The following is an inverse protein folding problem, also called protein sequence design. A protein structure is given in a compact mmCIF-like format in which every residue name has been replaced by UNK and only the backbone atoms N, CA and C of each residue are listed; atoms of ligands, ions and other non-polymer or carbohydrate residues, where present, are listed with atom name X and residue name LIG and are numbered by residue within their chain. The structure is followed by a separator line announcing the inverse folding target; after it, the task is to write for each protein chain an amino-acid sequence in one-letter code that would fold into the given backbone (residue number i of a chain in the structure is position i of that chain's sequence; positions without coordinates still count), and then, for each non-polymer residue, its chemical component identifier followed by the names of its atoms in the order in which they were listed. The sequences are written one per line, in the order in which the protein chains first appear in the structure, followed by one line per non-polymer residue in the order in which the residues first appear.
data_IF_428378842348
#
_entry.id   IF_428378842348
#
_cell.length_a   1.000
_cell.length_b   1.000
_cell.length_c   1.000
_cell.angle_alpha   90.00
_cell.angle_beta   90.00
_cell.angle_gamma   90.00
#
_symmetry.space_group_name_H-M   'P 1'
#
loop_
_entity.id
_entity.type
_entity.pdbx_description
1 polymer ?
#
# COMPACT_ATOMS: atom_id res chain seq x y z
N UNK A 1 1.08 2.40 21.98
CA UNK A 1 0.40 1.65 21.84
C UNK A 1 0.76 0.69 20.84
N UNK A 2 0.62 -0.73 20.48
CA UNK A 2 1.59 -1.63 19.52
C UNK A 2 0.15 -1.08 18.07
N UNK A 3 1.36 -0.52 16.70
CA UNK A 3 0.37 -0.41 15.42
C UNK A 3 0.32 -1.75 15.29
N UNK A 4 0.44 -2.87 15.14
CA UNK A 4 0.27 -4.08 15.48
C UNK A 4 -1.81 -4.45 15.88
N UNK A 5 -2.28 -3.65 16.85
CA UNK A 5 -2.83 -3.94 17.19
C UNK A 5 -4.30 -3.19 16.52
N UNK A 6 -3.84 -2.06 15.38
CA UNK A 6 -4.97 -1.20 14.85
C UNK A 6 -4.81 -1.35 13.65
N UNK A 7 -3.75 -1.55 12.87
CA UNK A 7 -3.53 -2.11 11.49
C UNK A 7 -3.38 -3.81 10.93
N UNK A 8 -4.14 -3.83 10.26
CA UNK A 8 -3.76 -5.14 9.69
C UNK A 8 -2.87 -4.87 8.09
N UNK A 9 -1.96 -6.16 8.09
CA UNK A 9 -1.45 -5.91 7.28
C UNK A 9 -1.48 -6.86 5.76
N UNK A 10 -1.57 -7.00 4.83
CA UNK A 10 -1.70 -8.35 3.80
C UNK A 10 -0.56 -8.03 2.84
N UNK A 11 0.01 -8.99 2.45
CA UNK A 11 1.18 -8.40 1.22
C UNK A 11 0.86 -9.91 -0.04
N UNK A 12 0.26 -8.77 -0.72
CA UNK A 12 0.40 -9.30 -2.30
C UNK A 12 1.75 -9.58 -3.00
N UNK A 13 2.27 -11.25 -3.42
CA UNK A 13 3.40 -10.94 -4.40
C UNK A 13 3.65 -11.86 -6.06
N UNK A 14 4.06 -11.40 -6.38
CA UNK A 14 4.16 -12.26 -7.61
C UNK A 14 2.95 -12.13 -8.22
N UNK A 15 2.56 -10.67 -8.20
CA UNK A 15 1.34 -9.73 -8.83
C UNK A 15 1.99 -9.28 -10.05
N UNK A 16 1.25 -9.47 -11.17
CA UNK A 16 1.98 -9.29 -12.49
C UNK A 16 1.07 -8.65 -13.11
N UNK A 17 1.05 -7.33 -14.10
CA UNK A 17 0.22 -6.43 -14.90
C UNK A 17 0.26 -7.36 -15.93
N UNK A 18 -0.83 -8.14 -16.68
CA UNK A 18 -0.72 -9.04 -17.56
C UNK A 18 -0.72 -7.62 -19.13
N UNK A 19 -0.06 -7.62 -19.91
CA UNK A 19 -0.09 -6.91 -20.98
C UNK A 19 -0.52 -5.12 -21.45
N UNK A 20 -0.41 -4.73 -20.19
CA UNK A 20 -1.10 -3.27 -20.16
C UNK A 20 0.00 -2.78 -18.73
N UNK A 21 0.34 -1.05 -18.91
CA UNK A 21 1.20 -0.68 -17.77
C UNK A 21 0.15 0.41 -16.51
N UNK A 22 -1.39 -0.24 -17.49
CA UNK A 22 -2.39 -0.03 -16.11
C UNK A 22 -1.89 -0.26 -14.83
N UNK A 23 -2.48 0.66 -14.22
CA UNK A 23 -2.37 0.44 -12.27
C UNK A 23 -3.57 -0.02 -11.54
N UNK A 24 -4.94 0.16 -12.68
CA UNK A 24 -6.66 -0.19 -12.32
C UNK A 24 -5.89 -1.85 -11.56
N UNK A 25 -5.58 -2.89 -11.72
CA UNK A 25 -5.46 -4.21 -11.34
C UNK A 25 -5.04 -4.05 -10.07
N UNK A 26 -4.11 -3.34 -9.52
CA UNK A 26 -3.67 -2.73 -8.43
C UNK A 26 -5.18 -2.53 -7.31
N UNK A 27 -5.62 -1.74 -7.79
CA UNK A 27 -7.11 -1.17 -7.28
C UNK A 27 -8.01 -2.18 -6.91
N UNK A 28 -8.54 -2.86 -8.16
CA UNK A 28 -8.90 -4.40 -8.33
C UNK A 28 -8.75 -5.12 -7.18
N UNK A 29 -7.78 -5.47 -7.06
CA UNK A 29 -6.94 -6.34 -6.09
C UNK A 29 -7.25 -6.08 -4.53
N UNK A 30 -6.99 -4.71 -4.22
CA UNK A 30 -7.16 -3.80 -3.17
C UNK A 30 -8.67 -4.45 -2.84
N UNK A 31 -9.53 -3.88 -3.54
CA UNK A 31 -11.14 -4.35 -3.47
C UNK A 31 -11.26 -5.28 -2.86
N UNK A 32 -10.88 -6.26 -3.53
CA UNK A 32 -11.31 -8.10 -3.41
C UNK A 32 -10.90 -8.23 -1.97
N UNK A 33 -9.48 -7.25 -1.60
CA UNK A 33 -8.71 -7.72 -0.39
C UNK A 33 -9.85 -7.30 0.92
N UNK A 34 -9.87 -5.95 0.23
CA UNK A 34 -10.99 -5.23 1.53
C UNK A 34 -12.40 -5.72 1.73
N UNK A 35 -12.67 -5.74 0.68
CA UNK A 35 -14.07 -6.48 0.71
C UNK A 35 -14.30 -7.99 1.46
N UNK A 36 -12.93 -8.47 1.33
CA UNK A 36 -13.26 -9.99 2.25
C UNK A 36 -13.09 -9.83 3.58
N UNK A 37 -12.42 -8.57 4.35
CA UNK A 37 -12.00 -8.54 5.51
C UNK A 37 -13.05 -7.13 5.95
N UNK A 38 -14.10 -7.07 5.10
CA UNK A 38 -15.01 -5.74 5.70
C UNK A 38 -14.45 -5.00 5.77
N UNK A 39 -13.28 -4.09 5.51
CA UNK A 39 -12.15 -3.15 6.01
C UNK A 39 -12.97 -1.91 5.64
N UNK A 40 -13.72 -1.79 4.51
CA UNK A 40 -14.34 -0.67 3.99
C UNK A 40 -15.66 -0.16 3.10
N UNK A 41 -16.21 0.81 3.21
CA UNK A 41 -17.51 1.15 2.60
C UNK A 41 -17.60 1.50 1.48
N UNK A 42 -18.77 1.08 0.42
CA UNK A 42 -18.68 1.16 -0.80
C UNK A 42 -18.54 2.82 -1.36
N UNK A 43 -17.88 2.54 -1.92
CA UNK A 43 -17.60 3.77 -2.87
C UNK A 43 -16.01 4.04 -2.55
N UNK A 44 -15.18 3.14 -1.66
CA UNK A 44 -13.73 3.70 -1.31
C UNK A 44 -12.63 3.36 -2.62
N UNK A 45 -12.74 2.12 -3.03
CA UNK A 45 -11.48 1.64 -4.33
C UNK A 45 -12.31 3.31 -5.40
N UNK A 46 -13.47 2.96 -5.56
CA UNK A 46 -13.47 4.76 -6.40
C UNK A 46 -12.89 5.68 -6.02
N UNK A 47 -13.09 5.77 -4.78
CA UNK A 47 -12.39 7.46 -4.56
C UNK A 47 -11.04 7.56 -4.38
N UNK A 48 -10.25 5.97 -4.43
CA UNK A 48 -8.97 5.78 -4.28
C UNK A 48 -8.44 6.45 -5.68
N UNK A 49 -9.12 5.97 -6.74
CA UNK A 49 -9.23 6.10 -8.00
C UNK A 49 -9.17 7.30 -8.35
N UNK A 50 -10.53 8.18 -8.28
CA UNK A 50 -10.37 9.92 -8.64
C UNK A 50 -9.51 10.36 -7.86
N UNK A 51 -8.31 9.88 -6.55
CA UNK A 51 -7.31 10.63 -5.77
C UNK A 51 -6.29 10.25 -6.78
N UNK A 52 -5.95 9.14 -7.21
CA UNK A 52 -4.90 8.72 -8.25
C UNK A 52 -5.12 10.00 -9.19
N UNK A 53 -6.16 10.04 -9.96
CA UNK A 53 -6.25 10.59 -11.14
C UNK A 53 -5.88 11.96 -10.90
N UNK A 54 -6.37 12.34 -9.79
CA UNK A 54 -5.72 14.01 -9.76
C UNK A 54 -4.55 14.50 -9.21
N UNK A 55 -3.69 13.47 -8.76
CA UNK A 55 -2.27 13.52 -8.67
C UNK A 55 -1.84 11.77 -8.22
N UNK A 56 -0.75 11.51 -8.63
CA UNK A 56 -0.37 10.73 -8.51
C UNK A 56 0.80 10.45 -7.59
N UNK A 57 0.35 9.44 -6.58
CA UNK A 57 0.73 8.86 -5.25
C UNK A 57 1.88 8.30 -4.94
N UNK A 58 2.57 8.52 -6.03
CA UNK A 58 4.39 8.01 -6.32
C UNK A 58 4.76 9.23 -5.62
N UNK A 59 6.13 8.44 -4.58
CA UNK A 59 6.79 9.40 -3.83
C UNK A 59 8.04 9.63 -4.05
N UNK A 60 8.76 8.73 -4.91
CA UNK A 60 10.35 8.81 -5.55
C UNK A 60 10.89 6.91 -5.06
N UNK A 61 11.62 6.95 -5.79
CA UNK A 61 12.69 5.67 -4.88
C UNK A 61 11.96 4.32 -5.29
N UNK A 62 11.05 4.45 -6.52
CA UNK A 62 10.00 2.80 -6.37
C UNK A 62 8.56 2.89 -5.89
N UNK A 63 8.22 3.45 -4.59
CA UNK A 63 7.59 3.37 -4.00
C UNK A 63 6.23 4.41 -4.62
N UNK A 64 4.91 4.11 -4.49
CA UNK A 64 3.77 4.40 -4.41
C UNK A 64 2.91 3.91 -3.34
N UNK A 65 2.08 5.13 -3.06
CA UNK A 65 0.98 4.81 -1.57
C UNK A 65 -0.38 5.52 -1.77
N UNK A 66 -0.52 4.49 -2.72
CA UNK A 66 -2.61 5.08 -3.40
C UNK A 66 -3.08 5.20 -2.35
N UNK A 67 -4.10 5.78 -1.71
CA UNK A 67 -5.28 5.77 -0.82
C UNK A 67 -6.34 6.47 -1.19
N UNK A 68 -7.65 6.38 -0.72
CA UNK A 68 -9.04 6.87 -0.62
C UNK A 68 -9.24 7.78 0.34
N UNK A 69 -10.42 8.09 0.46
CA UNK A 69 -11.20 8.61 1.21
C UNK A 69 -11.15 7.87 2.93
N UNK A 70 -10.64 8.38 3.87
CA UNK A 70 -10.55 7.83 5.30
C UNK A 70 -12.03 7.86 6.02
N UNK A 71 -12.86 8.55 5.47
CA UNK A 71 -14.39 8.19 6.13
C UNK A 71 -14.92 7.23 5.65
N UNK A 72 -14.40 6.71 4.40
CA UNK A 72 -15.19 5.26 3.84
C UNK A 72 -14.35 4.11 4.63
N UNK A 73 -13.66 4.30 5.46
CA UNK A 73 -12.53 2.99 6.11
C UNK A 73 -12.76 3.11 7.59
N UNK A 74 -13.44 1.17 7.51
CA UNK A 74 -14.41 1.09 8.80
C UNK A 74 -13.01 0.42 9.54
N UNK A 75 -12.08 -0.44 8.96
CA UNK A 75 -10.98 -1.10 9.76
C UNK A 75 -9.94 -0.79 8.84
N UNK A 76 -9.10 -0.17 9.66
CA UNK A 76 -7.36 0.00 9.02
C UNK A 76 -6.44 -0.94 8.45
N UNK A 77 -6.31 -0.71 7.21
CA UNK A 77 -5.41 -1.86 6.08
C UNK A 77 -4.79 -1.81 5.55
N UNK A 78 -3.41 -2.22 5.96
CA UNK A 78 -2.54 -2.09 4.42
C UNK A 78 -2.16 -3.10 4.04
N UNK A 79 -2.34 -2.98 2.71
CA UNK A 79 -1.55 -4.12 1.76
C UNK A 79 -0.74 -3.43 1.14
N UNK A 80 0.72 -4.64 0.96
CA UNK A 80 1.61 -4.09 0.37
C UNK A 80 2.04 -5.20 -1.08
N UNK A 81 2.30 -4.61 -2.28
CA UNK A 81 2.30 -5.16 -3.07
C UNK A 81 3.67 -5.10 -3.65
N UNK A 82 3.99 -6.36 -4.00
CA UNK A 82 5.75 -6.47 -4.39
C UNK A 82 5.80 -7.71 -5.56
N UNK A 83 5.48 -6.37 -7.13
CA UNK A 83 5.56 -7.44 -7.89
C UNK A 83 6.28 -8.09 -8.17
N UNK A 84 6.16 -8.65 -9.48
CA UNK A 84 7.38 -9.56 -9.74
C UNK A 84 8.37 -8.97 -10.16
N UNK A 85 7.80 -8.12 -11.09
CA UNK A 85 8.98 -7.16 -12.24
C UNK A 85 8.15 -5.57 -11.95
N UNK A 86 9.35 -5.02 -11.68
CA UNK A 86 8.48 -3.35 -11.47
C UNK A 86 7.61 -2.82 -12.63
N UNK A 87 6.89 -2.13 -11.92
CA UNK A 87 5.69 -1.84 -12.79
C UNK A 87 5.44 0.01 -13.38
N UNK A 88 5.19 0.31 -14.59
CA UNK A 88 5.17 1.74 -14.62
C UNK A 88 3.85 2.44 -13.64
N UNK A 89 3.97 3.45 -12.97
CA UNK A 89 3.50 4.26 -12.02
C UNK A 89 2.89 5.23 -12.89
N UNK A 90 2.57 5.62 -13.97
CA UNK A 90 2.21 6.92 -14.52
C UNK A 90 3.44 6.65 -15.23
N UNK A 91 4.80 7.88 -14.79
CA UNK A 91 6.02 7.56 -15.86
C UNK A 91 7.12 6.99 -14.99
N UNK A 92 6.60 6.33 -14.09
CA UNK A 92 7.86 5.93 -12.61
C UNK A 92 7.92 4.31 -12.86
N UNK A 93 8.97 4.02 -12.70
CA UNK A 93 8.84 2.87 -12.37
C UNK A 93 8.96 2.56 -11.18
N UNK A 94 8.00 1.44 -10.72
CA UNK A 94 7.49 1.13 -9.14
C UNK A 94 8.11 0.04 -8.76
N UNK A 95 8.29 -0.56 -7.77
CA UNK A 95 9.09 -1.63 -6.96
C UNK A 95 8.18 -2.04 -5.87
N UNK A 96 7.64 -1.12 -4.89
CA UNK A 96 6.48 -1.64 -4.20
C UNK A 96 5.34 -0.50 -4.35
N UNK A 97 4.83 -1.41 -4.00
CA UNK A 97 3.08 -0.42 -3.49
C UNK A 97 2.59 -0.74 -2.44
N UNK A 98 2.09 0.57 -1.73
CA UNK A 98 1.39 0.39 -0.45
C UNK A 98 0.33 1.18 -0.22
N UNK A 99 -0.89 0.33 -0.60
CA UNK A 99 -2.44 0.58 -0.37
C UNK A 99 -2.59 1.12 0.54
N UNK A 100 -2.88 2.06 1.01
CA UNK A 100 -3.22 2.51 2.79
C UNK A 100 -4.54 2.69 2.48
N UNK A 101 -5.57 1.83 3.30
CA UNK A 101 -6.76 2.00 3.48
C UNK A 101 -6.70 2.40 5.05
N UNK A 102 -6.72 3.54 5.84
CA UNK A 102 -6.37 4.38 6.61
C UNK A 102 -7.88 4.66 6.82
N UNK A 103 -8.27 4.12 8.44
CA UNK A 103 -9.40 5.14 8.93
C UNK A 103 -9.14 6.28 9.52
N UNK A 104 -10.03 7.72 9.56
CA UNK A 104 -9.97 8.58 10.28
C UNK A 104 -9.19 8.64 11.87
N UNK A 105 -9.94 7.73 12.57
CA UNK A 105 -10.04 7.30 14.21
C UNK A 105 -7.71 6.89 14.07
N UNK A 106 -7.30 6.47 12.87
CA UNK A 106 -5.86 5.86 12.95
C UNK A 106 -5.11 7.40 12.26
N UNK A 107 -5.31 8.65 12.21
CA UNK A 107 -4.70 9.07 11.52
C UNK A 107 -3.12 9.67 11.86
N UNK A 108 -2.87 9.81 13.37
CA UNK A 108 -1.72 9.50 13.76
C UNK A 108 -0.97 8.75 13.35
N UNK A 109 -1.26 7.41 13.34
CA UNK A 109 -0.90 5.67 13.05
C UNK A 109 -0.21 6.27 11.68
N UNK A 110 -1.06 6.50 10.77
CA UNK A 110 -0.77 6.29 9.17
C UNK A 110 -0.07 7.42 9.27
N UNK A 111 0.41 8.78 9.80
CA UNK A 111 1.49 10.11 9.74
C UNK A 111 2.83 9.05 9.89
N UNK A 112 2.62 8.41 10.99
CA UNK A 112 4.17 7.36 11.30
C UNK A 112 4.29 6.84 10.06
N UNK A 113 3.56 5.94 9.25
CA UNK A 113 3.83 4.77 8.62
C UNK A 113 4.23 5.52 7.57
N UNK A 114 3.73 6.15 7.49
CA UNK A 114 3.95 7.41 5.81
C UNK A 114 5.46 7.59 5.91
N UNK A 115 5.65 8.54 7.35
CA UNK A 115 7.03 8.73 6.83
C UNK A 115 8.34 7.43 7.31
N UNK A 116 7.86 7.12 7.95
CA UNK A 116 8.43 5.50 8.40
C UNK A 116 8.78 5.16 6.66
N UNK A 117 7.82 4.69 5.67
CA UNK A 117 8.35 4.47 4.34
C UNK A 117 8.93 5.55 3.32
N UNK A 118 8.41 6.69 3.74
CA UNK A 118 9.28 7.64 3.34
C UNK A 118 10.92 8.09 3.75
N UNK A 119 11.08 7.23 4.64
CA UNK A 119 12.66 7.03 5.21
C UNK A 119 13.28 5.65 4.71
N UNK A 120 12.40 5.01 3.58
CA UNK A 120 13.16 3.81 3.17
C UNK A 120 14.84 4.42 2.01
N UNK A 121 15.45 4.02 1.90
CA UNK A 121 16.75 4.36 1.54
C UNK A 121 16.35 2.98 -0.06
N UNK A 122 16.93 3.70 -1.18
CA UNK A 122 17.02 2.73 -2.38
C UNK A 122 17.44 1.26 -2.14
N UNK A 123 18.91 0.86 -0.85
CA UNK A 123 19.38 -0.28 -0.88
C UNK A 123 17.95 -0.82 0.36
N UNK A 124 17.20 -0.05 1.07
CA UNK A 124 16.01 -0.80 1.54
C UNK A 124 14.91 -1.29 0.86
N UNK A 125 14.70 -0.50 -0.16
CA UNK A 125 13.62 -1.13 -0.81
C UNK A 125 14.36 -2.41 -1.37
N UNK A 126 15.71 -2.25 -2.16
CA UNK A 126 16.11 -3.78 -2.62
C UNK A 126 16.02 -4.87 -2.05
N UNK A 127 16.71 -4.64 -0.64
CA UNK A 127 16.48 -5.80 0.59
C UNK A 127 14.79 -5.86 0.71
N UNK A 128 13.85 -5.30 0.72
CA UNK A 128 12.39 -5.91 1.11
C UNK A 128 12.31 -6.45 0.03
N UNK A 129 12.61 -5.99 -1.26
CA UNK A 129 11.47 -7.09 -2.43
C UNK A 129 12.62 -8.30 -2.53
N UNK A 130 13.72 -8.82 -2.09
CA UNK A 130 14.03 -9.92 -2.02
C UNK A 130 13.77 -11.32 -0.87
N UNK A 131 12.62 -10.01 0.02
CA UNK A 131 12.04 -10.88 1.15
C UNK A 131 10.78 -11.81 0.86
N UNK A 132 10.44 -12.98 1.22
CA UNK A 132 9.39 -13.28 1.33
C UNK A 132 8.10 -12.46 2.04
N UNK A 133 7.17 -12.94 1.57
CA UNK A 133 5.58 -12.42 2.34
C UNK A 133 5.75 -12.65 3.52
N UNK A 134 6.35 -13.77 4.69
CA UNK A 134 6.06 -13.22 5.42
C UNK A 134 7.71 -12.49 6.28
N UNK A 135 8.56 -12.43 5.88
CA UNK A 135 9.82 -11.87 6.42
C UNK A 135 9.50 -10.15 5.62
N UNK A 136 8.45 -9.72 4.93
CA UNK A 136 8.40 -8.83 4.56
C UNK A 136 7.72 -8.43 5.28
N UNK A 137 7.01 -8.74 5.79
CA UNK A 137 5.31 -8.58 7.07
C UNK A 137 5.72 -7.91 8.09
N UNK A 138 6.59 -9.23 8.66
CA UNK A 138 7.51 -9.35 9.88
C UNK A 138 8.70 -7.85 10.26
N UNK A 139 9.13 -7.46 8.53
CA UNK A 139 10.37 -6.30 8.39
C UNK A 139 9.63 -5.10 8.64
N UNK A 140 8.92 -5.04 7.76
CA UNK A 140 8.06 -3.77 8.23
C UNK A 140 7.02 -3.64 9.00
N UNK A 141 6.92 -4.14 9.78
CA UNK A 141 6.27 -4.51 11.17
C UNK A 141 7.38 -3.96 12.09
N UNK A 142 8.00 -4.43 12.24
CA UNK A 142 9.67 -3.93 12.74
C UNK A 142 9.96 -2.68 13.19
N UNK A 143 9.78 -2.03 11.62
CA UNK A 143 10.42 -0.69 11.08
C UNK A 143 9.26 0.36 11.58
N UNK A 144 7.92 0.08 11.38
CA UNK A 144 7.21 0.68 12.04
C UNK A 144 6.80 1.14 13.24
N UNK A 145 6.74 0.30 14.15
CA UNK A 145 6.95 0.26 15.71
C UNK A 145 7.87 1.30 16.06
N UNK A 146 9.21 1.71 15.58
CA UNK A 146 10.03 2.69 15.96
C UNK A 146 9.49 3.68 15.62
#
# INVERSE_FOLDING_TARGET
DDILSKIQLSVESNFKLNHSNHILPIFEKSKEILDYHHATLDGYIESAIDREKQSSTYIGKGIALPHGNPEKVLKSHMIIFKPSQPITWKQHEVKLVFFLAMSKKDLNINRKIIQSIAQLEEDDIHQLCLLDDLQLKNTLYARFKE
#
